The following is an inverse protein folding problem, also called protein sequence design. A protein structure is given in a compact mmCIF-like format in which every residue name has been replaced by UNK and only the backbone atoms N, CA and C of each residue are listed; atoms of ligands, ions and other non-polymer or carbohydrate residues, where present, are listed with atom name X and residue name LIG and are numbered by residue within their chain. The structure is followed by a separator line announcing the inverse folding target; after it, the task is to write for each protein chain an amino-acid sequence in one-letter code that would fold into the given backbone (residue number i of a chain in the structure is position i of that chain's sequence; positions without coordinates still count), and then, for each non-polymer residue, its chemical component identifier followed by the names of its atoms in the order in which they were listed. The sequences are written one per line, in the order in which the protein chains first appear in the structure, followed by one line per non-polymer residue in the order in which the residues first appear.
data_IF_639248220712
#
_entry.id   IF_639248220712
#
_cell.length_a   1.000
_cell.length_b   1.000
_cell.length_c   1.000
_cell.angle_alpha   90.00
_cell.angle_beta   90.00
_cell.angle_gamma   90.00
#
_symmetry.space_group_name_H-M   'P 1'
#
loop_
_entity.id
_entity.type
_entity.pdbx_description
1 polymer ?
#
# COMPACT_ATOMS: atom_id res chain seq x y z
N UNK A 1 -6.19 72.48 -15.95
CA UNK A 1 -7.48 72.74 -15.15
C UNK A 1 -8.74 71.43 -14.84
N UNK A 2 -8.44 70.39 -13.50
CA UNK A 2 -8.30 70.64 -12.54
C UNK A 2 -8.84 68.83 -11.73
N UNK A 3 -7.91 68.80 -10.57
CA UNK A 3 -7.18 67.76 -9.91
C UNK A 3 -9.26 66.55 -9.45
N UNK A 4 -9.16 65.98 -9.25
CA UNK A 4 -9.21 64.68 -8.08
C UNK A 4 -9.21 63.64 -8.12
N UNK A 5 -8.60 62.35 -7.88
CA UNK A 5 -8.27 62.42 -6.12
C UNK A 5 -9.16 60.68 -6.29
N UNK A 6 -8.60 59.67 -5.80
CA UNK A 6 -7.99 59.54 -4.02
C UNK A 6 -7.97 58.74 -3.26
N UNK A 7 -7.24 57.69 -3.62
CA UNK A 7 -6.89 56.61 -2.43
C UNK A 7 -7.42 55.41 -1.44
N UNK A 8 -7.58 54.43 -1.78
CA UNK A 8 -7.15 53.25 -1.00
C UNK A 8 -8.20 53.13 0.19
N UNK A 9 -8.86 52.12 0.32
CA UNK A 9 -9.54 51.65 1.89
C UNK A 9 -8.43 51.25 2.98
N UNK A 10 -8.34 51.66 4.13
CA UNK A 10 -7.47 50.67 5.20
C UNK A 10 -8.52 50.12 6.20
N UNK A 11 -8.31 49.06 6.75
CA UNK A 11 -8.55 47.98 7.31
C UNK A 11 -8.42 48.85 8.97
N UNK A 12 -9.65 48.50 9.59
CA UNK A 12 -9.74 48.87 10.95
C UNK A 12 -8.70 47.73 12.10
N UNK A 13 -8.15 48.12 12.95
CA UNK A 13 -7.70 46.84 14.01
C UNK A 13 -8.67 46.73 14.92
N UNK A 14 -9.10 45.41 15.06
CA UNK A 14 -9.79 45.33 16.59
C UNK A 14 -8.78 45.08 17.73
N UNK A 15 -8.54 45.96 18.77
CA UNK A 15 -7.84 45.73 20.21
C UNK A 15 -8.40 44.12 20.74
N UNK A 16 -7.22 43.55 21.05
CA UNK A 16 -7.43 42.70 21.72
C UNK A 16 -6.90 43.02 23.36
N UNK A 17 -7.45 42.38 24.53
CA UNK A 17 -7.34 43.09 25.42
C UNK A 17 -5.86 42.84 26.14
N UNK A 18 -5.57 43.75 26.81
CA UNK A 18 -4.29 43.82 27.93
C UNK A 18 -4.80 43.67 29.56
N UNK A 19 -4.90 42.25 29.64
CA UNK A 19 -5.43 42.35 31.28
C UNK A 19 -5.24 40.53 31.52
N UNK A 20 -3.90 40.10 30.74
CA UNK A 20 -3.41 39.01 31.69
C UNK A 20 -1.94 39.12 32.23
N UNK A 21 -1.59 40.44 32.52
CA UNK A 21 -0.22 40.99 32.82
C UNK A 21 -0.73 41.37 34.47
N UNK A 22 -1.70 41.52 34.97
CA UNK A 22 -1.96 42.10 36.22
C UNK A 22 -2.24 40.90 37.19
N UNK A 23 -2.25 39.86 36.67
CA UNK A 23 -2.71 38.47 37.92
C UNK A 23 -1.32 37.30 37.85
N UNK A 24 -0.22 37.83 37.31
CA UNK A 24 0.50 37.24 37.69
C UNK A 24 1.43 36.84 39.22
N UNK A 25 1.51 38.07 39.30
CA UNK A 25 2.44 38.56 40.92
C UNK A 25 1.76 38.36 42.08
N UNK A 26 0.48 37.28 42.06
CA UNK A 26 0.01 37.50 43.60
C UNK A 26 0.31 36.19 44.13
N UNK A 27 0.67 34.75 43.44
CA UNK A 27 0.75 33.29 43.70
C UNK A 27 2.06 33.10 44.33
N UNK A 28 1.91 32.47 45.29
CA UNK A 28 3.39 31.39 45.81
C UNK A 28 4.40 30.61 44.87
N UNK A 29 5.11 31.00 44.34
CA UNK A 29 5.87 30.07 43.80
C UNK A 29 6.11 28.31 43.99
N UNK A 30 5.08 27.62 43.41
CA UNK A 30 4.96 26.32 43.60
C UNK A 30 6.27 25.13 43.58
N UNK A 31 6.65 24.37 45.12
CA UNK A 31 7.99 23.70 44.87
C UNK A 31 8.19 23.52 43.98
N UNK A 32 9.63 22.95 43.49
CA UNK A 32 10.10 22.13 42.10
C UNK A 32 9.35 20.91 42.53
N UNK A 33 9.43 20.40 43.48
CA UNK A 33 8.40 19.14 43.78
C UNK A 33 7.17 18.71 43.11
N UNK A 34 6.20 19.93 43.48
CA UNK A 34 5.00 20.28 43.17
C UNK A 34 4.97 20.47 41.69
N UNK A 35 6.06 20.88 40.69
CA UNK A 35 6.16 21.37 39.26
C UNK A 35 5.78 19.89 38.56
N UNK A 36 6.82 18.98 39.10
CA UNK A 36 7.49 18.00 38.58
C UNK A 36 5.99 16.84 38.54
N UNK A 37 5.53 16.88 39.97
CA UNK A 37 4.29 16.06 39.91
C UNK A 37 3.05 16.50 39.29
N UNK A 38 3.21 17.93 38.89
CA UNK A 38 1.81 18.20 37.63
C UNK A 38 2.30 18.10 36.06
N UNK A 39 3.86 18.00 35.84
CA UNK A 39 4.48 17.94 34.75
C UNK A 39 4.23 16.23 34.76
N UNK A 40 4.26 15.60 35.44
CA UNK A 40 4.25 14.17 35.03
C UNK A 40 2.79 13.69 35.20
N UNK A 41 1.77 14.49 35.69
CA UNK A 41 0.60 14.00 35.62
C UNK A 41 -0.31 15.04 34.17
N UNK A 42 0.55 15.78 34.09
CA UNK A 42 0.44 16.25 32.59
C UNK A 42 0.46 15.50 31.58
N UNK A 43 1.85 14.44 31.54
CA UNK A 43 2.19 14.17 30.87
C UNK A 43 1.57 12.50 30.92
N UNK A 44 1.22 12.24 31.56
CA UNK A 44 0.37 10.90 31.95
C UNK A 44 -1.19 11.31 31.10
N UNK A 45 -1.69 12.43 31.29
CA UNK A 45 -3.13 12.91 30.66
C UNK A 45 -2.44 13.00 29.28
N UNK A 46 -1.63 13.39 28.37
CA UNK A 46 -1.17 13.39 27.47
C UNK A 46 -0.98 12.03 26.71
N UNK A 47 -0.31 11.51 27.25
CA UNK A 47 -0.62 10.18 26.52
C UNK A 47 -1.97 9.36 26.90
N UNK A 48 -2.34 9.14 27.95
CA UNK A 48 -3.98 8.74 27.63
C UNK A 48 -4.59 9.22 27.02
N UNK A 49 -4.48 10.67 26.92
CA UNK A 49 -5.75 11.04 25.83
C UNK A 49 -5.02 10.52 23.88
N UNK A 50 -3.55 10.49 23.52
CA UNK A 50 -2.66 10.33 22.37
C UNK A 50 -3.43 8.96 22.35
N UNK A 51 -3.37 7.93 23.51
CA UNK A 51 -3.69 6.73 23.13
C UNK A 51 -5.60 6.37 22.80
N UNK A 52 -6.03 7.38 23.77
CA UNK A 52 -7.79 7.29 23.40
C UNK A 52 -7.89 7.97 22.12
N UNK A 53 -7.21 8.16 21.16
CA UNK A 53 -6.95 9.55 20.55
C UNK A 53 -7.17 8.10 19.36
N UNK A 54 -6.12 7.66 19.44
CA UNK A 54 -5.93 6.06 18.66
C UNK A 54 -6.64 5.06 18.59
N UNK A 55 -6.88 4.83 19.34
CA UNK A 55 -8.12 4.36 20.04
C UNK A 55 -9.41 4.83 19.47
N UNK A 56 -10.02 5.89 19.21
CA UNK A 56 -10.54 6.28 19.03
C UNK A 56 -10.88 6.59 17.25
N UNK A 57 -9.19 6.83 16.78
CA UNK A 57 -9.52 6.56 15.27
C UNK A 57 -9.32 4.96 14.72
N UNK A 58 -9.23 4.14 15.47
CA UNK A 58 -9.29 2.68 15.29
C UNK A 58 -11.07 2.54 15.76
N UNK A 59 -11.60 2.74 16.60
CA UNK A 59 -12.85 2.30 16.46
C UNK A 59 -13.80 3.22 15.75
N UNK A 60 -13.19 4.15 15.18
CA UNK A 60 -14.01 5.28 14.00
C UNK A 60 -13.95 4.29 13.15
N UNK A 61 -12.57 3.81 12.35
CA UNK A 61 -12.55 3.12 11.60
C UNK A 61 -13.39 2.23 11.23
N UNK A 62 -13.54 1.67 12.15
CA UNK A 62 -14.49 -0.09 12.45
C UNK A 62 -16.23 0.65 12.58
N UNK A 63 -16.22 1.82 13.36
CA UNK A 63 -17.75 1.90 13.66
C UNK A 63 -18.63 2.60 12.64
N UNK A 64 -17.40 3.48 11.56
CA UNK A 64 -18.19 4.38 10.45
C UNK A 64 -18.37 2.93 8.92
N UNK A 65 -18.02 1.65 9.46
CA UNK A 65 -18.78 0.51 9.05
C UNK A 65 -19.86 0.04 9.46
N UNK A 66 -20.51 1.01 11.08
CA UNK A 66 -21.60 0.07 11.47
C UNK A 66 -23.08 1.17 11.10
N UNK A 67 -23.39 1.51 9.83
CA UNK A 67 -24.78 2.58 9.82
C UNK A 67 -24.79 2.03 8.39
N UNK A 68 -25.32 0.76 8.38
CA UNK A 68 -26.40 0.67 7.28
C UNK A 68 -27.07 -1.23 7.70
N UNK A 69 -28.39 -0.87 7.72
CA UNK A 69 -29.21 -2.24 7.55
C UNK A 69 -28.72 -2.87 6.46
N UNK A 70 -27.21 -3.57 6.60
CA UNK A 70 -26.65 -4.63 5.57
C UNK A 70 -27.39 -5.81 5.89
N UNK A 71 -28.65 -6.59 5.82
CA UNK A 71 -28.71 -7.76 5.29
C UNK A 71 -27.74 -8.55 5.84
N UNK A 72 -27.58 -9.34 6.69
CA UNK A 72 -26.51 -10.19 6.57
C UNK A 72 -25.87 -11.26 5.55
N UNK A 73 -24.58 -10.84 4.76
CA UNK A 73 -24.48 -10.92 3.86
C UNK A 73 -23.48 -11.94 3.99
N UNK A 74 -24.00 -13.17 3.91
CA UNK A 74 -23.60 -15.12 4.10
C UNK A 74 -22.20 -15.10 4.55
N UNK A 75 -22.39 -15.42 6.11
CA UNK A 75 -21.19 -15.97 7.28
C UNK A 75 -20.54 -17.42 5.69
N UNK A 76 -21.47 -17.73 4.81
CA UNK A 76 -21.27 -18.72 3.80
C UNK A 76 -20.23 -18.25 3.12
N UNK A 77 -20.03 -16.85 2.49
CA UNK A 77 -19.10 -16.55 1.96
C UNK A 77 -17.57 -16.44 2.20
N UNK A 78 -17.31 -16.69 3.45
CA UNK A 78 -15.61 -16.99 3.97
C UNK A 78 -15.75 -18.68 4.47
N UNK A 79 -16.53 -19.18 5.31
CA UNK A 79 -16.62 -20.38 5.51
C UNK A 79 -16.15 -20.70 3.58
N UNK A 80 -17.12 -20.91 2.58
CA UNK A 80 -17.12 -21.43 1.30
C UNK A 80 -15.78 -21.03 0.89
N UNK A 81 -14.95 -20.18 0.69
CA UNK A 81 -13.94 -19.17 0.36
C UNK A 81 -12.60 -20.28 0.96
N UNK A 82 -12.85 -20.44 2.51
CA UNK A 82 -11.86 -21.60 3.12
C UNK A 82 -12.14 -22.64 2.84
N UNK A 83 -13.20 -23.42 2.81
CA UNK A 83 -13.29 -24.86 2.09
C UNK A 83 -12.88 -25.10 0.52
N UNK A 84 -12.23 -23.89 -0.21
CA UNK A 84 -11.44 -23.70 -1.36
C UNK A 84 -10.15 -24.58 -0.99
N UNK A 85 -9.60 -24.33 0.37
CA UNK A 85 -8.35 -24.28 0.39
C UNK A 85 -7.93 -25.90 1.18
N UNK A 86 -7.91 -26.64 0.26
CA UNK A 86 -8.14 -27.95 0.66
C UNK A 86 -8.93 -28.80 1.59
N UNK A 87 -9.12 -30.16 1.67
CA UNK A 87 -9.78 -30.91 2.68
C UNK A 87 -9.91 -30.21 4.26
N UNK A 88 -8.57 -29.66 4.56
CA UNK A 88 -8.56 -29.06 6.22
C UNK A 88 -9.35 -27.82 6.14
N UNK A 89 -9.64 -26.83 5.43
CA UNK A 89 -10.26 -25.72 5.11
C UNK A 89 -8.77 -24.49 6.12
N UNK A 90 -8.19 -25.26 5.82
CA UNK A 90 -6.47 -24.60 7.38
C UNK A 90 -5.40 -23.75 5.94
N UNK A 91 -5.30 -22.39 6.03
CA UNK A 91 -4.02 -21.91 5.48
C UNK A 91 -3.29 -21.79 6.23
N UNK A 92 -1.92 -22.21 6.13
CA UNK A 92 -0.28 -21.94 6.54
C UNK A 92 0.28 -20.99 6.24
N UNK A 93 0.17 -19.91 6.88
CA UNK A 93 1.23 -18.80 6.04
C UNK A 93 2.63 -18.49 7.35
N UNK A 94 3.39 -18.02 6.73
CA UNK A 94 4.70 -18.32 7.73
C UNK A 94 5.21 -16.50 7.78
N UNK A 95 5.01 -15.86 8.75
CA UNK A 95 4.94 -14.64 8.51
C UNK A 95 4.30 -13.35 8.32
N UNK A 96 4.28 -11.88 8.39
CA UNK A 96 3.24 -11.10 7.84
C UNK A 96 2.90 -11.20 6.19
N UNK A 97 4.11 -11.11 5.49
CA UNK A 97 4.07 -11.16 3.98
C UNK A 97 3.05 -12.61 3.50
N UNK A 98 2.90 -13.12 3.78
CA UNK A 98 2.65 -14.77 3.73
C UNK A 98 1.48 -14.68 4.18
N UNK A 99 0.79 -13.98 5.37
CA UNK A 99 -0.34 -14.03 5.75
C UNK A 99 -1.21 -13.01 5.23
N UNK A 100 -0.53 -11.85 4.40
CA UNK A 100 -1.41 -10.83 3.64
C UNK A 100 -1.77 -11.39 2.27
N UNK A 101 -0.35 -12.29 1.56
CA UNK A 101 -0.70 -13.32 0.46
C UNK A 101 -1.63 -14.40 0.30
N UNK A 102 -1.87 -15.03 1.08
CA UNK A 102 -3.18 -15.76 2.25
C UNK A 102 -4.86 -15.40 2.10
N UNK A 103 -4.58 -14.28 2.73
CA UNK A 103 -5.76 -13.25 2.79
C UNK A 103 -6.42 -12.50 1.44
N UNK A 104 -5.28 -12.51 0.97
CA UNK A 104 -5.56 -11.53 -0.97
C UNK A 104 -6.60 -12.72 -1.30
N UNK A 105 -5.60 -14.10 -1.39
CA UNK A 105 -6.18 -15.40 -2.42
C UNK A 105 -7.44 -16.04 -1.87
N UNK A 106 -8.02 -15.56 -0.41
CA UNK A 106 -9.28 -15.89 0.29
C UNK A 106 -10.39 -14.77 -0.58
N UNK A 107 -9.97 -14.13 -0.54
CA UNK A 107 -11.03 -12.69 -1.76
C UNK A 107 -11.14 -13.84 -3.48
N UNK A 108 -12.91 -13.44 -3.38
CA UNK A 108 -12.96 -14.10 -4.16
C UNK A 108 -12.79 -13.65 -6.06
N UNK A 109 -12.24 -12.52 -5.38
CA UNK A 109 -11.08 -11.57 -6.88
C UNK A 109 -9.61 -11.51 -6.30
N UNK A 110 -9.46 -12.71 -6.16
CA UNK A 110 -8.13 -13.17 -5.90
C UNK A 110 -7.27 -12.74 -7.29
N UNK A 111 -7.83 -12.58 -8.45
CA UNK A 111 -7.04 -12.97 -9.54
C UNK A 111 -8.21 -11.98 -10.61
N UNK A 112 -7.85 -10.85 -10.97
CA UNK A 112 -8.61 -9.65 -11.47
C UNK A 112 -7.94 -9.64 -12.99
N UNK A 113 -8.79 -9.24 -13.50
CA UNK A 113 -8.86 -8.97 -15.15
C UNK A 113 -7.48 -8.33 -15.18
N UNK A 114 -6.97 -7.43 -14.44
CA UNK A 114 -5.72 -6.59 -14.29
C UNK A 114 -4.48 -7.57 -14.38
N UNK A 115 -4.81 -8.36 -13.49
CA UNK A 115 -3.42 -9.24 -13.36
C UNK A 115 -3.65 -10.05 -14.14
N UNK A 116 -4.21 -9.97 -15.17
CA UNK A 116 -4.18 -11.25 -16.30
C UNK A 116 -3.57 -10.35 -18.09
N UNK A 117 -2.22 -10.39 -18.14
CA UNK A 117 -1.99 -9.97 -19.08
C UNK A 117 -2.28 -10.78 -20.96
N UNK A 118 -3.12 -9.61 -21.33
CA UNK A 118 -3.40 -10.59 -23.27
C UNK A 118 -2.10 -10.16 -24.05
N UNK A 119 -0.72 -9.00 -23.84
CA UNK A 119 -0.10 -7.97 -23.96
C UNK A 119 1.58 -8.01 -23.81
N UNK A 120 1.94 -9.42 -23.36
CA UNK A 120 3.24 -9.50 -23.01
C UNK A 120 4.16 -8.75 -24.25
N UNK A 121 3.78 -8.77 -25.43
CA UNK A 121 5.29 -7.99 -26.50
C UNK A 121 5.28 -6.84 -26.16
N UNK A 122 4.27 -5.97 -25.68
CA UNK A 122 4.43 -4.82 -25.84
C UNK A 122 5.14 -4.32 -24.22
N UNK A 123 5.16 -5.26 -23.36
CA UNK A 123 5.75 -5.18 -22.11
C UNK A 123 7.19 -5.24 -22.19
N UNK A 124 7.99 -6.32 -23.73
CA UNK A 124 8.74 -6.70 -23.48
C UNK A 124 9.82 -6.10 -24.28
N UNK A 125 9.65 -5.14 -24.92
CA UNK A 125 10.72 -4.15 -25.30
C UNK A 125 11.33 -3.55 -24.10
N UNK A 126 10.53 -2.72 -23.15
CA UNK A 126 10.88 -2.02 -22.04
C UNK A 126 11.49 -3.18 -20.91
N UNK A 127 11.10 -3.93 -20.91
CA UNK A 127 11.61 -5.25 -19.54
C UNK A 127 12.82 -5.41 -20.61
N UNK A 128 13.34 -5.50 -21.52
CA UNK A 128 14.26 -5.92 -22.00
C UNK A 128 15.66 -5.34 -22.17
N UNK A 129 15.06 -3.32 -22.54
CA UNK A 129 15.51 -2.44 -22.25
C UNK A 129 16.37 -2.20 -21.02
N UNK A 130 15.32 -2.37 -20.08
CA UNK A 130 15.82 -1.91 -18.52
C UNK A 130 16.68 -3.27 -18.06
N UNK A 131 16.51 -4.43 -18.24
CA UNK A 131 17.37 -5.45 -18.09
C UNK A 131 18.84 -5.25 -18.86
N UNK A 132 18.75 -5.00 -19.70
CA UNK A 132 20.34 -4.55 -20.94
C UNK A 132 21.03 -3.59 -20.34
N UNK A 133 20.18 -2.67 -19.99
CA UNK A 133 21.08 -1.42 -18.83
C UNK A 133 21.58 -1.88 -17.89
N UNK A 134 20.96 -2.72 -16.98
CA UNK A 134 21.82 -3.38 -15.81
C UNK A 134 22.88 -4.24 -16.22
N UNK A 135 22.60 -4.89 -16.87
CA UNK A 135 23.66 -6.27 -17.28
C UNK A 135 24.73 -6.07 -18.39
N UNK A 136 24.41 -4.70 -19.30
CA UNK A 136 25.66 -4.00 -19.98
C UNK A 136 26.72 -3.75 -19.82
N UNK A 137 27.10 -3.11 -18.11
CA UNK A 137 28.42 -2.97 -17.54
C UNK A 137 28.79 -4.22 -16.97
N UNK A 138 27.82 -5.38 -16.44
CA UNK A 138 28.50 -6.52 -15.92
C UNK A 138 29.64 -7.50 -17.27
N UNK A 139 28.51 -7.83 -18.19
CA UNK A 139 29.03 -8.17 -19.51
C UNK A 139 30.34 -7.50 -20.36
N UNK A 140 30.51 -6.36 -20.18
CA UNK A 140 31.64 -5.63 -20.64
C UNK A 140 32.94 -5.94 -19.59
N UNK A 141 32.78 -6.09 -18.64
CA UNK A 141 33.66 -6.45 -17.14
C UNK A 141 34.35 -8.36 -17.42
N UNK A 142 32.92 -8.69 -17.97
CA UNK A 142 33.21 -10.00 -17.91
C UNK A 142 34.13 -10.46 -19.30
N UNK A 143 33.18 -9.75 -20.47
CA UNK A 143 33.82 -10.40 -21.74
C UNK A 143 34.53 -8.78 -22.62
N UNK A 144 35.29 -8.08 -21.90
CA UNK A 144 35.96 -7.19 -22.60
C UNK A 144 36.81 -7.85 -24.06
N UNK A 145 35.93 -7.55 -24.77
CA UNK A 145 36.78 -7.83 -26.55
C UNK A 145 35.19 -8.23 -26.86
N UNK A 146 34.46 -8.28 -26.92
CA UNK A 146 32.93 -8.65 -27.40
C UNK A 146 32.61 -7.50 -28.07
N UNK A 147 31.95 -7.32 -29.39
CA UNK A 147 31.27 -6.16 -30.12
C UNK A 147 29.99 -5.82 -29.12
N UNK A 148 29.66 -4.82 -29.02
CA UNK A 148 28.38 -3.97 -28.59
C UNK A 148 26.59 -4.75 -28.19
N UNK A 149 26.94 -5.11 -30.02
CA UNK A 149 25.86 -6.27 -30.30
C UNK A 149 26.17 -7.49 -30.07
N UNK A 150 27.09 -8.34 -30.21
CA UNK A 150 27.26 -9.45 -29.23
C UNK A 150 26.97 -9.53 -28.01
N UNK A 151 27.30 -8.67 -27.38
CA UNK A 151 26.91 -8.45 -25.65
C UNK A 151 25.69 -8.44 -25.83
N UNK A 152 24.88 -7.42 -26.37
CA UNK A 152 23.28 -7.23 -26.78
C UNK A 152 22.67 -8.98 -26.89
N UNK A 153 23.31 -9.85 -27.80
CA UNK A 153 22.86 -10.67 -28.00
C UNK A 153 23.09 -11.79 -27.10
N UNK A 154 23.93 -11.60 -26.39
CA UNK A 154 24.09 -12.90 -25.37
C UNK A 154 23.30 -12.09 -23.90
N UNK A 155 23.05 -10.72 -23.96
CA UNK A 155 22.44 -10.35 -23.20
C UNK A 155 20.65 -10.82 -23.42
N UNK A 156 20.36 -10.82 -24.61
CA UNK A 156 19.18 -11.16 -24.89
C UNK A 156 18.65 -12.36 -24.57
N UNK A 157 19.55 -13.72 -24.88
CA UNK A 157 19.86 -15.35 -24.78
C UNK A 157 19.26 -15.47 -23.27
N UNK A 158 20.01 -14.59 -22.19
CA UNK A 158 19.98 -14.67 -20.62
C UNK A 158 18.27 -13.96 -20.83
N UNK A 159 18.32 -12.97 -20.87
CA UNK A 159 16.95 -12.19 -20.78
C UNK A 159 15.61 -13.15 -21.15
N UNK A 160 16.00 -14.06 -22.60
CA UNK A 160 14.56 -15.02 -22.43
C UNK A 160 14.16 -16.28 -21.44
N UNK A 161 14.76 -16.38 -21.02
CA UNK A 161 15.23 -17.79 -19.74
C UNK A 161 15.06 -17.02 -18.15
N UNK A 162 15.20 -15.26 -18.37
CA UNK A 162 15.05 -14.87 -16.81
C UNK A 162 13.49 -14.80 -16.20
N UNK A 163 12.95 -14.65 -15.37
CA UNK A 163 12.12 -14.53 -14.79
C UNK A 163 11.41 -13.03 -15.15
N UNK A 164 12.23 -12.39 -15.03
CA UNK A 164 12.16 -10.81 -15.34
C UNK A 164 11.05 -10.73 -17.12
N UNK A 165 11.43 -11.66 -17.99
CA UNK A 165 10.72 -11.57 -18.79
C UNK A 165 8.92 -11.92 -19.14
N UNK A 166 8.21 -10.87 -19.48
CA UNK A 166 7.23 -10.69 -19.35
C UNK A 166 6.35 -12.08 -19.65
N UNK A 167 7.20 -12.70 -20.95
CA UNK A 167 6.36 -13.83 -21.79
C UNK A 167 6.44 -15.31 -20.73
N UNK A 168 7.16 -14.81 -19.74
CA UNK A 168 7.60 -16.21 -19.03
C UNK A 168 6.42 -16.24 -17.62
N UNK A 169 5.85 -14.85 -17.24
CA UNK A 169 4.69 -14.73 -16.51
C UNK A 169 3.66 -15.70 -16.68
N UNK A 170 2.99 -16.02 -15.24
CA UNK A 170 1.86 -17.25 -15.32
C UNK A 170 0.91 -16.56 -15.74
N UNK A 171 0.67 -15.64 -15.68
CA UNK A 171 -0.36 -14.18 -15.98
C UNK A 171 -0.97 -14.50 -17.25
N UNK A 172 -0.21 -14.73 -18.26
CA UNK A 172 -0.46 -14.15 -19.50
C UNK A 172 -1.57 -15.51 -19.87
N UNK A 173 -2.02 -14.75 -21.09
CA UNK A 173 -3.47 -15.57 -21.79
C UNK A 173 -3.06 -14.42 -23.33
N UNK A 174 -4.19 -16.29 -24.25
CA UNK A 174 -3.79 -15.51 -25.21
C UNK A 174 -5.01 -14.28 -26.09
N UNK A 175 -4.98 -13.52 -26.98
CA UNK A 175 -5.78 -12.29 -27.50
C UNK A 175 -6.85 -12.64 -27.47
N UNK A 176 -7.55 -13.96 -28.32
CA UNK A 176 -8.53 -13.79 -28.53
C UNK A 176 -9.34 -14.81 -27.29
N UNK A 177 -8.88 -15.28 -26.69
CA UNK A 177 -9.41 -16.08 -25.65
C UNK A 177 -10.50 -15.83 -25.11
N UNK A 178 -11.41 -16.86 -24.65
CA UNK A 178 -12.95 -16.40 -24.85
C UNK A 178 -13.16 -16.27 -22.83
N UNK A 179 -14.30 -15.86 -22.97
CA UNK A 179 -14.36 -16.09 -21.21
C UNK A 179 -14.38 -16.98 -20.37
N UNK A 180 -14.45 -18.14 -20.54
CA UNK A 180 -14.19 -19.23 -20.21
C UNK A 180 -13.16 -19.46 -19.58
N UNK A 181 -12.15 -19.61 -20.55
CA UNK A 181 -10.58 -19.17 -21.23
C UNK A 181 -10.38 -18.67 -19.78
N UNK A 182 -10.32 -17.94 -19.86
CA UNK A 182 -9.88 -16.51 -18.77
C UNK A 182 -10.65 -17.19 -17.23
N UNK A 183 -11.97 -17.54 -17.03
CA UNK A 183 -11.70 -17.56 -16.11
C UNK A 183 -10.73 -19.07 -15.47
N UNK A 184 -10.89 -20.08 -16.58
CA UNK A 184 -9.88 -21.22 -16.13
C UNK A 184 -8.59 -20.83 -16.02
N UNK A 185 -7.93 -19.89 -16.17
CA UNK A 185 -6.58 -19.18 -16.12
C UNK A 185 -6.81 -18.85 -14.62
N UNK A 186 -7.73 -17.78 -14.57
CA UNK A 186 -7.70 -17.42 -13.00
C UNK A 186 -7.93 -18.33 -11.90
N UNK A 187 -8.50 -19.56 -12.30
CA UNK A 187 -8.47 -20.71 -11.22
C UNK A 187 -7.41 -21.31 -11.26
N UNK A 188 -6.88 -21.66 -12.28
CA UNK A 188 -5.66 -22.06 -12.07
C UNK A 188 -4.33 -21.53 -11.49
N UNK A 189 -4.20 -19.91 -11.54
CA UNK A 189 -3.05 -18.96 -11.05
C UNK A 189 -3.61 -19.79 -9.60
N UNK A 190 -4.74 -18.92 -9.69
CA UNK A 190 -5.45 -19.20 -8.00
C UNK A 190 -4.55 -20.60 -7.22
N UNK A 191 -5.23 -21.39 -7.73
CA UNK A 191 -4.62 -23.16 -7.62
C UNK A 191 -3.52 -23.35 -7.20
N UNK A 192 -2.37 -22.78 -8.03
CA UNK A 192 -1.06 -22.29 -7.67
C UNK A 192 -0.35 -21.78 -7.05
N UNK A 193 -0.94 -20.50 -6.48
CA UNK A 193 -0.93 -19.90 -5.24
C UNK A 193 -1.27 -20.64 -4.67
N UNK A 194 -2.44 -21.12 -4.31
CA UNK A 194 -3.25 -21.86 -2.94
C UNK A 194 -2.37 -22.84 -2.18
N UNK A 195 -1.63 -23.86 -3.26
CA UNK A 195 -0.85 -25.13 -3.34
C UNK A 195 0.21 -24.37 -2.25
N UNK A 196 0.76 -23.13 -2.24
CA UNK A 196 1.77 -22.90 -1.02
C UNK A 196 1.07 -23.08 0.16
N UNK A 197 0.15 -22.49 0.15
CA UNK A 197 -0.84 -22.38 1.76
C UNK A 197 -1.13 -23.39 2.21
N UNK A 198 -1.71 -24.71 1.56
CA UNK A 198 -2.19 -26.09 1.62
C UNK A 198 -1.73 -27.13 2.52
N UNK A 199 -0.14 -26.47 3.21
CA UNK A 199 0.76 -27.20 4.18
C UNK A 199 0.24 -28.25 4.95
#
# INVERSE_FOLDING_TARGET
MAKKGGKKGKEAPVQQPESDSDWEDGAKKPSKKQLEQAAKKQEQLEKKKERELLLQMEEASIKSKKGGKTKSHKKDDLDDALNQFGPKGTISADGLDDSLAALTLLKKDAVTNKDLDRHPERRFKAALASYTERRLPEIKKENPGLRKQQMEQLIYKEFQKSPENPFNQETNISYDANTEEVIGKKKEIRDKRSKKYEK
#
